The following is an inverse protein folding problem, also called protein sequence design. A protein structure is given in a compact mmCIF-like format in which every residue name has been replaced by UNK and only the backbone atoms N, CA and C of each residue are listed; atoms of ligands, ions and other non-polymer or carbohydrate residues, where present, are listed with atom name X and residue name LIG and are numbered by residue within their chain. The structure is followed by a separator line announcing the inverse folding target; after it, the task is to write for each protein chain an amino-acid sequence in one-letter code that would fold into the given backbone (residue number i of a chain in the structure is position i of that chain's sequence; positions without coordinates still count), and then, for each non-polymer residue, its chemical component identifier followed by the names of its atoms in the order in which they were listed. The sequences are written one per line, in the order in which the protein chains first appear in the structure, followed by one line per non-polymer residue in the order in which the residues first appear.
data_IF_199319567418
#
_entry.id   IF_199319567418
#
_cell.length_a   1.000
_cell.length_b   1.000
_cell.length_c   1.000
_cell.angle_alpha   90.00
_cell.angle_beta   90.00
_cell.angle_gamma   90.00
#
_symmetry.space_group_name_H-M   'P 1'
#
loop_
_entity.id
_entity.type
_entity.pdbx_description
1 polymer ?
#
# COMPACT_ATOMS: atom_id res chain seq x y z
N UNK A 1 -25.83 3.64 3.39
CA UNK A 1 -25.37 2.22 2.70
C UNK A 1 -23.88 2.25 3.44
N UNK A 2 -23.48 1.62 3.95
CA UNK A 2 -22.05 1.44 5.24
C UNK A 2 -21.33 1.21 3.77
N UNK A 3 -20.49 1.61 3.09
CA UNK A 3 -19.53 1.44 2.13
C UNK A 3 -18.91 0.68 2.45
N UNK A 4 -18.33 -0.59 2.14
CA UNK A 4 -17.42 -2.04 2.77
C UNK A 4 -16.59 -1.34 2.11
N UNK A 5 -15.21 -1.28 2.90
CA UNK A 5 -13.77 -0.06 2.59
C UNK A 5 -13.65 -1.63 1.32
N UNK A 6 -12.24 -0.30 0.73
CA UNK A 6 -11.97 -1.32 -0.52
C UNK A 6 -11.06 -2.69 -0.14
N UNK A 7 -11.22 -4.02 -1.15
CA UNK A 7 -9.90 -4.77 -0.54
C UNK A 7 -8.44 -4.40 -0.66
N UNK A 8 -7.80 -4.63 0.55
CA UNK A 8 -6.35 -4.63 0.55
C UNK A 8 -5.65 -5.93 -0.43
N UNK A 9 -4.83 -5.59 -1.74
CA UNK A 9 -4.30 -6.83 -2.19
C UNK A 9 -3.85 -8.00 -1.30
N UNK A 10 -4.31 -9.41 -1.65
CA UNK A 10 -4.19 -10.53 -1.02
C UNK A 10 -2.58 -10.77 -0.93
N UNK A 11 -2.07 -10.54 -1.88
CA UNK A 11 -0.46 -10.68 -1.83
C UNK A 11 0.36 -9.69 -0.93
N UNK A 12 0.02 -8.32 -0.91
CA UNK A 12 0.10 -7.30 -0.01
C UNK A 12 0.49 -7.48 1.41
N UNK A 13 -1.25 -8.00 1.90
CA UNK A 13 -1.56 -8.43 3.01
C UNK A 13 -0.51 -9.91 3.73
N UNK A 14 -0.28 -10.79 2.47
CA UNK A 14 0.96 -11.64 3.26
C UNK A 14 1.75 -11.33 3.20
N UNK A 15 2.89 -10.21 2.53
CA UNK A 15 3.83 -9.96 2.25
C UNK A 15 4.32 -9.04 3.63
N UNK A 16 3.25 -8.47 4.08
CA UNK A 16 2.92 -7.08 5.06
C UNK A 16 2.39 -8.00 6.85
N UNK A 17 2.37 -9.11 7.30
CA UNK A 17 1.70 -9.88 7.90
C UNK A 17 2.47 -9.73 9.26
N UNK A 18 3.50 -9.45 9.34
CA UNK A 18 4.32 -8.86 10.44
C UNK A 18 4.36 -7.27 10.84
N UNK A 19 3.19 -6.65 9.85
CA UNK A 19 3.40 -5.02 10.07
C UNK A 19 2.17 -4.54 9.80
N UNK A 20 0.55 -4.97 10.57
CA UNK A 20 -0.47 -4.89 10.56
C UNK A 20 -1.22 -3.26 10.26
N UNK A 21 -0.20 -2.68 10.86
CA UNK A 21 -0.39 -0.65 10.87
C UNK A 21 -0.05 -0.58 9.44
N UNK A 22 0.63 -0.97 8.33
CA UNK A 22 1.24 -0.80 7.58
C UNK A 22 -0.07 -1.21 6.26
N UNK A 23 -0.76 -2.13 6.49
CA UNK A 23 -1.49 -2.76 6.01
C UNK A 23 -3.31 -1.94 5.87
N UNK A 24 -3.52 -1.38 7.54
CA UNK A 24 -4.20 -0.09 7.50
C UNK A 24 -4.48 1.04 7.09
N UNK A 25 -2.52 1.60 6.54
CA UNK A 25 -2.16 2.26 6.12
C UNK A 25 -2.69 2.44 4.33
N UNK A 26 -2.46 1.36 4.09
CA UNK A 26 -3.02 0.78 2.32
C UNK A 26 -4.37 1.50 2.25
N UNK A 27 -5.25 0.27 3.12
CA UNK A 27 -6.50 0.76 3.55
C UNK A 27 -7.16 1.94 3.50
N UNK A 28 -6.51 2.85 4.19
CA UNK A 28 -6.99 4.27 4.51
C UNK A 28 -6.78 5.37 3.22
N UNK A 29 -5.49 4.79 1.96
CA UNK A 29 -5.12 5.36 1.09
C UNK A 29 -6.15 5.03 -0.37
N UNK A 30 -6.29 3.43 -0.22
CA UNK A 30 -7.48 3.34 -1.29
C UNK A 30 -8.86 3.63 -0.73
N UNK A 31 -9.25 3.92 0.56
CA UNK A 31 -10.93 4.52 1.19
C UNK A 31 -10.92 5.84 0.16
N UNK A 32 -9.59 6.50 0.46
CA UNK A 32 -9.47 8.03 0.20
C UNK A 32 -9.23 8.13 -1.51
N UNK A 33 -9.45 7.23 -2.62
CA UNK A 33 -9.10 6.85 -3.72
C UNK A 33 -10.86 7.23 -4.45
N UNK A 34 -12.02 6.82 -3.37
CA UNK A 34 -13.18 6.89 -3.10
C UNK A 34 -14.09 8.17 -3.31
N UNK A 35 -13.23 9.47 -2.54
CA UNK A 35 -13.39 10.30 -2.45
C UNK A 35 -12.45 11.26 -3.62
N UNK A 36 -12.34 10.84 -4.57
CA UNK A 36 -11.14 11.88 -5.42
C UNK A 36 -12.81 11.90 -6.54
N UNK A 37 -12.83 13.48 -7.11
CA UNK A 37 -13.16 13.83 -8.42
C UNK A 37 -12.96 13.13 -9.22
N UNK A 38 -14.45 12.51 -10.61
CA UNK A 38 -14.29 12.18 -11.43
C UNK A 38 -12.93 12.69 -12.45
N UNK A 39 -12.52 11.57 -13.30
CA UNK A 39 -11.31 11.46 -13.68
C UNK A 39 -11.36 10.87 -15.05
N UNK A 40 -10.61 11.34 -16.07
CA UNK A 40 -10.16 10.34 -17.22
C UNK A 40 -9.90 9.51 -16.79
N UNK A 41 -8.65 8.82 -15.77
CA UNK A 41 -7.90 7.62 -14.99
C UNK A 41 -9.20 6.89 -14.32
N UNK A 42 -9.49 5.54 -14.97
CA UNK A 42 -10.35 4.93 -14.27
C UNK A 42 -9.97 4.61 -12.93
N UNK A 43 -11.33 4.73 -11.73
CA UNK A 43 -10.81 4.55 -10.27
C UNK A 43 -10.16 3.45 -9.93
N UNK A 44 -9.88 2.17 -10.98
CA UNK A 44 -9.19 1.03 -10.37
C UNK A 44 -7.99 1.11 -10.74
N UNK A 45 -7.43 1.94 -12.04
CA UNK A 45 -5.70 2.19 -12.16
C UNK A 45 -5.73 3.59 -11.12
N UNK A 46 -6.35 4.66 -10.72
CA UNK A 46 -5.98 5.15 -9.93
C UNK A 46 -6.04 4.49 -8.09
N UNK A 47 -6.54 3.59 -8.09
CA UNK A 47 -6.26 2.89 -6.87
C UNK A 47 -4.73 2.11 -6.74
N UNK A 48 -4.46 1.12 -7.84
CA UNK A 48 -3.11 1.06 -8.18
C UNK A 48 -1.86 2.06 -8.28
N UNK A 49 -1.40 2.99 -8.57
CA UNK A 49 -1.10 4.34 -9.08
C UNK A 49 -1.06 4.97 -7.20
N UNK A 50 -2.35 4.60 -6.34
CA UNK A 50 -2.34 5.23 -5.14
C UNK A 50 -1.37 4.30 -3.78
N UNK A 51 -1.78 2.94 -4.10
CA UNK A 51 -0.58 2.16 -4.05
C UNK A 51 0.57 1.78 -3.93
N UNK A 52 1.24 2.43 -5.39
CA UNK A 52 2.62 2.61 -5.76
C UNK A 52 2.87 3.01 -4.48
N UNK A 53 2.51 4.72 -5.01
CA UNK A 53 3.18 5.86 -3.89
C UNK A 53 3.15 5.91 -2.42
N UNK A 54 1.67 5.18 -1.95
CA UNK A 54 2.41 4.30 -0.69
C UNK A 54 3.42 3.45 -0.18
N UNK A 55 3.57 2.36 -1.08
CA UNK A 55 4.39 1.77 -0.87
C UNK A 55 5.86 2.28 -1.10
N UNK A 56 6.21 3.23 -2.02
CA UNK A 56 7.37 4.17 -2.00
C UNK A 56 7.38 4.94 -1.20
N UNK A 57 6.47 5.34 -0.04
CA UNK A 57 6.71 5.96 0.86
C UNK A 57 6.68 5.38 2.32
N UNK A 58 6.64 3.97 2.26
CA UNK A 58 6.84 2.80 2.91
C UNK A 58 8.44 2.51 2.96
N UNK A 59 8.77 2.61 1.66
CA UNK A 59 10.01 1.99 1.50
C UNK A 59 10.96 3.06 1.87
N UNK A 60 10.96 4.32 1.63
CA UNK A 60 11.55 5.67 1.88
C UNK A 60 11.38 5.99 3.97
N UNK A 61 10.19 5.47 3.88
CA UNK A 61 10.10 5.37 5.85
C UNK A 61 11.67 4.93 6.12
N UNK A 62 11.26 3.33 6.02
CA UNK A 62 12.12 2.64 6.29
C UNK A 62 14.06 2.65 6.12
N UNK A 63 13.78 3.48 4.75
CA UNK A 63 15.40 3.63 4.60
C UNK A 63 15.71 4.51 5.73
N UNK A 64 14.94 5.50 5.73
CA UNK A 64 15.29 7.00 7.04
C UNK A 64 15.63 6.23 8.20
N UNK A 65 15.03 5.07 8.67
CA UNK A 65 14.66 4.64 9.71
C UNK A 65 15.81 3.52 9.86
N UNK A 66 16.46 2.90 9.03
CA UNK A 66 17.95 2.36 8.83
C UNK A 66 19.16 3.44 8.65
N UNK A 67 19.09 4.44 8.20
CA UNK A 67 19.88 5.34 8.17
C UNK A 67 20.03 5.85 9.79
N UNK A 68 19.13 5.97 10.78
CA UNK A 68 19.40 6.62 11.77
C UNK A 68 19.71 5.77 12.65
N UNK A 69 19.57 4.32 12.54
CA UNK A 69 20.08 3.53 13.34
C UNK A 69 21.37 3.43 13.36
N UNK A 70 21.66 3.07 11.65
CA UNK A 70 23.23 3.23 11.56
C UNK A 70 24.10 4.46 12.47
N UNK A 71 23.14 5.53 12.10
CA UNK A 71 23.74 6.87 12.98
C UNK A 71 24.06 6.80 14.42
N UNK A 72 23.19 5.85 14.96
CA UNK A 72 23.14 5.79 16.42
C UNK A 72 23.91 4.57 17.13
N UNK A 73 24.41 3.89 15.72
CA UNK A 73 25.52 2.49 16.57
C UNK A 73 25.37 1.76 16.80
N UNK A 74 23.96 1.19 17.31
CA UNK A 74 22.59 0.22 17.65
C UNK A 74 22.61 -0.42 16.80
N UNK A 75 23.55 -1.48 16.74
CA UNK A 75 23.50 -2.95 16.01
C UNK A 75 22.02 -3.58 16.15
N UNK A 76 21.49 -3.72 17.51
CA UNK A 76 20.14 -4.49 17.03
C UNK A 76 19.10 -3.61 16.62
N UNK A 77 19.08 -2.59 16.47
CA UNK A 77 18.13 -1.45 15.62
C UNK A 77 18.88 -1.19 14.08
N UNK A 78 19.98 -1.51 14.02
CA UNK A 78 20.62 -1.36 12.61
C UNK A 78 19.81 -3.06 11.63
N UNK A 79 20.22 -4.17 12.68
CA UNK A 79 19.38 -5.30 12.40
C UNK A 79 17.75 -5.55 11.88
N UNK A 80 17.06 -4.94 13.11
CA UNK A 80 16.23 -4.58 12.91
C UNK A 80 15.62 -3.54 11.66
N UNK A 81 16.04 -2.61 11.43
CA UNK A 81 15.55 -1.60 10.23
C UNK A 81 16.29 -1.97 9.10
N UNK A 82 17.01 -2.94 8.89
CA UNK A 82 17.70 -3.64 7.77
C UNK A 82 16.27 -4.43 7.07
N UNK A 83 16.07 -5.39 8.12
CA UNK A 83 14.89 -6.80 7.46
C UNK A 83 13.66 -5.69 7.69
N UNK A 84 13.12 -4.57 8.16
CA UNK A 84 12.17 -3.94 7.49
C UNK A 84 12.50 -3.10 6.09
N UNK A 85 13.27 -2.54 5.80
CA UNK A 85 13.73 -2.10 4.55
C UNK A 85 13.43 -3.19 3.42
N UNK A 86 13.96 -4.20 3.69
CA UNK A 86 13.93 -5.36 3.04
C UNK A 86 12.55 -5.83 2.57
N UNK A 87 11.69 -5.96 3.58
CA UNK A 87 10.40 -6.23 3.28
C UNK A 87 9.73 -5.26 2.79
N UNK A 88 9.81 -3.84 3.08
CA UNK A 88 9.04 -2.28 2.22
C UNK A 88 9.38 -2.72 0.99
N UNK A 89 10.87 -3.17 0.54
CA UNK A 89 11.29 -2.46 -0.96
C UNK A 89 11.32 -3.91 -1.93
N UNK A 90 10.26 -4.87 -0.98
CA UNK A 90 10.19 -6.00 -1.94
C UNK A 90 8.31 -5.41 -2.25
N UNK A 91 8.10 -4.82 -1.57
CA UNK A 91 6.38 -4.53 -2.03
C UNK A 91 6.26 -3.56 -3.16
N UNK A 92 7.84 -2.55 -3.84
CA UNK A 92 7.52 -2.06 -5.05
C UNK A 92 7.46 -3.05 -5.91
N UNK A 93 7.19 -4.55 -6.41
CA UNK A 93 7.07 -5.24 -7.12
C UNK A 93 5.71 -5.10 -7.64
N UNK A 94 4.99 -4.20 -8.44
CA UNK A 94 4.24 -4.27 -9.02
C UNK A 94 3.42 -5.40 -9.26
N UNK A 95 4.26 -6.28 -10.06
CA UNK A 95 3.61 -7.59 -10.74
C UNK A 95 3.16 -8.33 -9.70
N UNK A 96 3.28 -8.16 -8.61
CA UNK A 96 3.11 -9.27 -7.41
C UNK A 96 1.83 -8.81 -7.64
N UNK A 97 1.15 -7.57 -7.08
CA UNK A 97 -0.15 -7.17 -6.24
C UNK A 97 -0.92 -6.52 -7.67
N UNK A 98 -0.48 -5.82 -8.38
CA UNK A 98 -0.73 -5.01 -9.04
C UNK A 98 -2.32 -5.28 -9.88
N UNK A 99 -2.53 -6.51 -9.98
CA UNK A 99 -3.73 -7.68 -10.86
C UNK A 99 -4.49 -8.30 -10.01
N UNK A 100 -4.60 -7.82 -8.63
CA UNK A 100 -5.18 -7.88 -7.62
C UNK A 100 -6.82 -8.43 -8.07
N UNK A 101 -7.49 -8.79 -8.79
CA UNK A 101 -8.77 -9.36 -9.33
C UNK A 101 -10.26 -8.43 -7.78
N UNK A 102 -9.48 -8.92 -6.65
CA UNK A 102 -10.70 -8.15 -6.65
C UNK A 102 -10.37 -6.89 -5.64
N UNK A 103 -9.31 -6.41 -6.24
CA UNK A 103 -9.32 -4.36 -6.00
C UNK A 103 -9.77 -3.81 -7.40
N UNK A 104 -9.52 -5.01 -8.41
CA UNK A 104 -9.73 -4.07 -9.62
C UNK A 104 -11.81 -4.48 -9.96
N UNK A 105 -11.86 -5.90 -9.22
CA UNK A 105 -13.70 -5.21 -9.51
C UNK A 105 -14.25 -4.61 -8.53
N UNK A 106 -13.81 -4.51 -7.42
CA UNK A 106 -14.75 -3.51 -6.72
C UNK A 106 -14.12 -2.14 -6.95
N UNK A 107 -13.17 -1.48 -7.95
CA UNK A 107 -13.26 -0.39 -8.67
C UNK A 107 -13.77 -0.16 -9.58
N UNK A 108 -13.99 -0.86 -10.00
CA UNK A 108 -15.27 -1.22 -12.15
C UNK A 108 -16.32 -1.46 -11.32
N UNK A 109 -17.33 -2.42 -10.62
CA UNK A 109 -18.36 -2.49 -10.42
C UNK A 109 -18.99 -1.28 -9.56
N UNK A 110 -18.05 -0.09 -9.03
CA UNK A 110 -18.28 1.33 -8.70
C UNK A 110 -18.58 2.31 -10.12
N UNK A 111 -17.88 2.24 -10.73
CA UNK A 111 -17.84 3.10 -12.12
C UNK A 111 -19.49 2.78 -12.63
N UNK A 112 -20.13 1.90 -12.60
CA UNK A 112 -21.59 2.03 -13.00
C UNK A 112 -22.91 2.09 -11.92
N UNK A 113 -22.55 2.46 -10.85
CA UNK A 113 -23.57 3.24 -10.02
C UNK A 113 -24.68 4.30 -10.40
N UNK A 114 -25.28 4.53 -10.90
CA UNK A 114 -26.01 5.81 -10.49
C UNK A 114 -26.50 6.15 -9.93
N UNK A 115 -25.74 7.78 -9.04
CA UNK A 115 -26.37 8.19 -7.97
C UNK A 115 -28.24 8.56 -7.88
#
# INVERSE_FOLDING_TARGET
MSVLPPPVPSRLVEMLSGYPEHVERLREVLSGVLEYPPSVTPRAERAVLALEGRLEAFSSEARRELEAAIASGDASAVVQAEAKYKVMSRLLWREAWAYDDDLWSYFEMRADAPE
#
